data_IF_238666629161
#
_entry.id   IF_238666629161
#
_cell.length_a   1.000
_cell.length_b   1.000
_cell.length_c   1.000
_cell.angle_alpha   90.00
_cell.angle_beta   90.00
_cell.angle_gamma   90.00
#
_symmetry.space_group_name_H-M   'P 1'
#
loop_
_entity.id
_entity.type
_entity.pdbx_description
1 polymer ?
#
# COMPACT_ATOMS: atom_id res chain seq x y z
N UNK A 1 16.86 3.56 -33.64
CA UNK A 1 18.58 2.77 -33.25
C UNK A 1 18.30 1.47 -34.06
N UNK A 2 17.80 1.14 -35.00
CA UNK A 2 18.02 -0.10 -36.04
C UNK A 2 19.07 0.20 -37.19
N UNK A 3 19.94 1.05 -37.14
CA UNK A 3 20.54 1.10 -38.59
C UNK A 3 22.11 0.69 -38.27
N UNK A 4 22.37 0.43 -36.79
CA UNK A 4 23.87 0.48 -36.40
C UNK A 4 24.22 -1.89 -36.44
N UNK A 5 23.21 -2.58 -36.43
CA UNK A 5 23.35 -4.00 -36.37
C UNK A 5 23.80 -4.17 -37.84
N UNK A 6 23.34 -3.68 -38.89
CA UNK A 6 23.75 -4.66 -40.58
C UNK A 6 25.05 -4.27 -41.32
N UNK A 7 26.14 -3.39 -40.42
CA UNK A 7 27.14 -3.30 -40.97
C UNK A 7 28.57 -4.16 -40.50
N UNK A 8 28.58 -5.21 -40.01
CA UNK A 8 29.81 -6.49 -39.97
C UNK A 8 29.32 -7.33 -40.03
N UNK A 9 28.62 -7.97 -41.29
CA UNK A 9 28.62 -9.38 -41.97
C UNK A 9 28.94 -8.92 -43.49
N UNK A 10 30.22 -8.53 -43.75
CA UNK A 10 31.03 -8.78 -44.94
C UNK A 10 32.53 -9.14 -44.73
N UNK A 11 33.49 -10.31 -45.64
CA UNK A 11 34.41 -10.70 -45.49
C UNK A 11 35.72 -11.24 -43.91
N UNK A 12 35.05 -12.54 -43.70
CA UNK A 12 36.42 -13.11 -44.08
C UNK A 12 36.18 -14.51 -44.45
N UNK A 13 36.91 -14.63 -45.19
CA UNK A 13 37.25 -16.45 -46.04
C UNK A 13 38.21 -16.60 -45.01
N UNK A 14 37.88 -17.28 -43.88
CA UNK A 14 38.82 -18.25 -42.92
C UNK A 14 38.92 -18.62 -41.74
N UNK A 15 38.31 -19.74 -41.67
CA UNK A 15 37.81 -20.45 -40.72
C UNK A 15 37.63 -20.47 -38.75
N UNK A 16 38.42 -19.34 -39.03
CA UNK A 16 38.54 -19.09 -37.05
C UNK A 16 36.75 -18.49 -36.45
N UNK A 17 36.02 -19.91 -35.99
CA UNK A 17 34.89 -18.60 -35.44
C UNK A 17 35.21 -17.69 -34.22
N UNK A 18 35.27 -16.20 -34.34
CA UNK A 18 35.25 -15.81 -33.59
C UNK A 18 34.35 -15.56 -32.58
N UNK A 19 34.65 -16.27 -31.53
CA UNK A 19 33.85 -16.38 -30.06
C UNK A 19 33.86 -14.99 -29.88
N UNK A 20 32.60 -14.25 -29.95
CA UNK A 20 32.23 -13.43 -29.62
C UNK A 20 32.20 -13.15 -28.33
N UNK A 21 33.07 -12.64 -27.40
CA UNK A 21 33.20 -12.25 -26.12
C UNK A 21 31.92 -11.01 -26.26
N UNK A 22 30.67 -11.38 -26.11
CA UNK A 22 29.62 -10.23 -25.45
C UNK A 22 30.18 -9.62 -24.38
N UNK A 23 30.59 -8.39 -24.06
CA UNK A 23 30.73 -7.68 -22.84
C UNK A 23 29.68 -7.69 -22.31
N UNK A 24 29.34 -8.18 -21.03
CA UNK A 24 28.04 -7.87 -20.25
C UNK A 24 28.82 -6.88 -19.60
N UNK A 25 28.21 -5.51 -19.83
CA UNK A 25 28.71 -4.19 -19.36
C UNK A 25 27.93 -4.91 -18.02
N UNK A 26 29.11 -4.30 -17.44
CA UNK A 26 28.80 -4.50 -15.70
C UNK A 26 27.84 -3.51 -14.90
N UNK A 27 26.75 -3.82 -15.03
CA UNK A 27 25.57 -2.82 -14.62
C UNK A 27 26.26 -2.34 -13.37
N UNK A 28 26.38 -0.93 -13.17
CA UNK A 28 27.16 -0.01 -11.67
C UNK A 28 25.93 -0.05 -11.01
N UNK A 29 25.72 -0.60 -9.27
CA UNK A 29 24.80 -0.59 -8.83
C UNK A 29 25.29 0.48 -7.76
N UNK A 30 24.53 1.83 -7.32
CA UNK A 30 24.88 2.32 -6.82
C UNK A 30 24.10 1.70 -5.08
N UNK A 31 25.11 1.83 -4.38
CA UNK A 31 24.61 1.65 -2.62
C UNK A 31 23.91 2.33 -1.99
N UNK A 32 23.35 2.12 -1.46
CA UNK A 32 22.24 3.42 -0.53
C UNK A 32 22.79 3.16 1.26
N UNK A 33 23.25 2.28 1.09
CA UNK A 33 23.20 1.52 2.84
C UNK A 33 21.58 1.17 3.18
N UNK A 34 21.94 1.31 4.68
CA UNK A 34 19.99 0.27 5.13
C UNK A 34 19.29 1.78 4.66
N UNK A 35 18.46 1.16 4.04
CA UNK A 35 17.37 2.37 3.76
C UNK A 35 15.87 1.82 3.09
N UNK A 36 14.80 2.19 3.98
CA UNK A 36 13.63 1.51 3.71
C UNK A 36 13.02 1.50 2.49
N UNK A 37 13.86 1.11 1.35
CA UNK A 37 13.24 1.35 -0.03
C UNK A 37 12.57 0.53 -0.82
N UNK A 38 11.45 0.25 -0.14
CA UNK A 38 10.56 -0.77 -0.66
C UNK A 38 9.10 -0.34 -1.64
N UNK A 39 8.77 -0.87 -2.73
CA UNK A 39 8.08 -0.17 -3.54
C UNK A 39 7.02 -1.50 -4.24
N UNK A 40 5.80 -1.19 -4.36
CA UNK A 40 4.79 -0.45 -3.31
C UNK A 40 4.67 -0.34 -1.84
N UNK A 41 4.48 0.87 -1.55
CA UNK A 41 4.45 1.13 0.15
C UNK A 41 2.82 0.97 -0.09
N UNK A 42 2.04 0.49 0.82
CA UNK A 42 0.76 0.74 0.86
C UNK A 42 0.34 2.12 1.70
N UNK A 43 -0.81 2.69 0.99
CA UNK A 43 -1.15 4.26 1.55
C UNK A 43 -2.39 3.98 2.24
N UNK A 44 -2.08 3.73 4.02
CA UNK A 44 -3.55 2.90 4.29
C UNK A 44 -4.01 4.10 5.70
N UNK A 45 -5.29 3.87 5.92
CA UNK A 45 -5.87 5.21 6.59
C UNK A 45 -6.50 4.19 7.70
N UNK A 46 -5.74 4.42 9.14
CA UNK A 46 -6.32 3.44 10.72
C UNK A 46 -7.12 4.18 10.75
N UNK A 47 -8.48 3.96 11.08
CA UNK A 47 -9.50 4.56 11.98
C UNK A 47 -9.97 3.57 13.05
N UNK A 48 -9.81 4.53 14.37
CA UNK A 48 -10.37 4.38 15.50
C UNK A 48 -11.14 5.10 16.15
N UNK A 49 -11.96 4.74 17.59
CA UNK A 49 -12.85 5.58 18.34
C UNK A 49 -11.30 5.26 19.43
N UNK A 50 -11.60 7.18 19.93
CA UNK A 50 -11.64 7.34 21.21
C UNK A 50 -11.96 6.69 22.45
N UNK A 51 -11.79 7.46 23.97
CA UNK A 51 -11.93 6.73 24.88
C UNK A 51 -13.61 8.11 25.39
N UNK A 52 -14.24 8.11 24.36
CA UNK A 52 -15.58 8.86 24.43
C UNK A 52 -16.53 8.31 23.04
N UNK A 53 -15.66 7.18 22.45
CA UNK A 53 -16.41 6.89 21.08
C UNK A 53 -16.28 7.79 20.10
N UNK A 54 -15.25 8.85 19.96
CA UNK A 54 -15.60 9.37 18.73
C UNK A 54 -14.13 8.78 17.97
N UNK A 55 -14.48 9.04 16.50
CA UNK A 55 -13.69 8.62 15.49
C UNK A 55 -13.08 9.66 15.27
N UNK A 56 -11.70 8.68 15.19
CA UNK A 56 -10.39 9.45 14.68
C UNK A 56 -9.76 8.69 13.36
N UNK A 57 -9.17 9.35 12.25
CA UNK A 57 -8.00 8.49 11.41
C UNK A 57 -6.17 9.07 11.88
N UNK A 58 -5.80 8.21 10.95
CA UNK A 58 -4.27 8.59 10.68
C UNK A 58 -3.74 7.96 9.20
N UNK A 59 -3.11 8.51 8.87
CA UNK A 59 -2.10 7.71 7.71
C UNK A 59 -0.99 6.84 8.46
N UNK A 60 -0.76 6.06 7.83
CA UNK A 60 0.50 5.35 7.89
C UNK A 60 1.07 4.26 6.30
N UNK A 61 2.37 4.04 5.80
CA UNK A 61 2.78 3.29 5.01
C UNK A 61 3.50 2.35 5.33
N UNK A 62 4.17 1.92 6.47
CA UNK A 62 4.79 0.96 7.06
C UNK A 62 3.85 -0.35 7.45
N UNK A 63 3.84 -1.15 6.77
CA UNK A 63 2.68 -2.40 6.82
C UNK A 63 2.60 -2.91 6.26
N UNK A 64 1.91 -4.20 5.85
CA UNK A 64 1.13 -5.18 5.31
C UNK A 64 0.58 -6.46 5.70
N UNK A 65 0.03 -7.52 4.26
CA UNK A 65 -0.15 -8.57 5.01
C UNK A 65 0.84 -9.31 5.51
N UNK A 66 0.93 -9.93 6.42
CA UNK A 66 1.81 -11.29 6.95
C UNK A 66 1.37 -12.79 7.42
N UNK A 67 0.62 -12.72 6.70
CA UNK A 67 -0.80 -14.41 7.47
C UNK A 67 -1.67 -14.26 6.19
N UNK A 68 -2.82 -15.56 6.25
CA UNK A 68 -3.93 -16.15 5.64
C UNK A 68 -4.63 -14.68 5.99
N UNK A 69 -4.89 -14.08 7.15
CA UNK A 69 -5.65 -13.19 7.72
C UNK A 69 -5.01 -12.32 8.69
N UNK A 70 -3.62 -12.15 8.79
CA UNK A 70 -3.37 -11.32 9.20
C UNK A 70 -2.28 -9.95 8.57
N UNK A 71 -2.26 -8.87 9.19
CA UNK A 71 -1.92 -7.41 8.88
C UNK A 71 -0.78 -6.97 9.79
N UNK A 72 0.50 -6.27 9.34
CA UNK A 72 0.93 -5.91 10.72
C UNK A 72 1.18 -4.59 10.21
N UNK A 73 1.02 -3.83 10.84
CA UNK A 73 1.60 -2.01 11.24
C UNK A 73 2.72 -1.43 12.09
N UNK A 74 3.62 -0.79 11.16
CA UNK A 74 4.47 -0.30 12.09
C UNK A 74 4.17 1.44 12.69
N UNK A 75 4.24 1.70 14.08
CA UNK A 75 3.61 2.82 14.05
C UNK A 75 4.50 3.66 15.00
N UNK A 76 4.49 4.78 15.36
CA UNK A 76 5.33 5.80 16.02
C UNK A 76 3.72 6.15 16.74
N UNK A 77 4.21 6.49 18.24
CA UNK A 77 3.25 6.88 19.19
C UNK A 77 2.60 8.13 19.01
N UNK A 78 1.17 7.39 18.91
CA UNK A 78 -0.09 8.71 18.20
C UNK A 78 -0.95 8.46 19.15
N UNK A 79 -2.15 9.08 19.28
CA UNK A 79 -3.39 8.99 19.67
C UNK A 79 -4.12 7.50 18.83
N UNK A 80 -4.09 7.90 17.74
CA UNK A 80 -4.50 6.07 17.08
C UNK A 80 -4.03 5.23 17.53
N UNK A 81 -2.47 4.86 18.12
CA UNK A 81 -1.72 3.65 18.93
C UNK A 81 -2.23 3.72 20.44
N UNK A 82 -2.46 4.74 20.89
CA UNK A 82 -3.59 4.51 22.57
C UNK A 82 -4.44 4.14 22.38
N UNK A 83 -5.57 4.39 21.02
CA UNK A 83 -6.80 4.00 21.22
C UNK A 83 -7.00 2.73 20.58
N UNK A 84 -5.83 2.19 19.64
CA UNK A 84 -5.60 0.55 19.38
C UNK A 84 -5.16 -0.16 20.55
N UNK A 85 -4.53 0.60 21.41
CA UNK A 85 -4.20 -0.53 22.55
C UNK A 85 -5.65 -0.44 23.36
N UNK A 86 -6.19 0.64 23.40
CA UNK A 86 -7.14 0.36 24.41
C UNK A 86 -8.70 -0.08 24.17
N UNK A 87 -8.92 0.15 22.62
CA UNK A 87 -10.34 -1.02 21.84
C UNK A 87 -10.10 -2.08 22.10
N UNK A 88 -8.80 -2.56 21.18
CA UNK A 88 -8.17 -3.56 20.85
C UNK A 88 -8.14 -3.61 19.51
N UNK A 89 -8.77 -2.89 18.56
CA UNK A 89 -9.69 -2.91 17.36
C UNK A 89 -9.23 -1.68 16.28
N UNK A 90 -9.18 -1.06 15.18
CA UNK A 90 -9.25 -0.94 14.32
C UNK A 90 -9.39 -0.92 12.94
N UNK A 91 -9.54 -0.35 11.69
CA UNK A 91 -9.73 -0.26 10.61
C UNK A 91 -8.70 0.00 9.85
N UNK A 92 -8.74 -0.44 8.66
CA UNK A 92 -7.17 -0.20 7.96
C UNK A 92 -8.25 0.60 6.48
N UNK A 93 -8.61 1.02 6.34
CA UNK A 93 -9.38 2.00 4.58
C UNK A 93 -7.91 2.42 3.63
N UNK A 94 -8.03 1.68 2.35
CA UNK A 94 -7.35 1.99 1.57
C UNK A 94 -7.74 3.53 0.85
N UNK A 95 -6.00 3.80 0.94
CA UNK A 95 -6.49 5.31 0.57
C UNK A 95 -6.14 5.16 -1.18
N UNK A 96 -6.90 6.01 -2.03
CA UNK A 96 -6.85 6.18 -3.72
C UNK A 96 -6.74 7.34 -3.68
N UNK A 97 -6.92 8.04 -5.09
CA UNK A 97 -6.76 9.11 -6.06
C UNK A 97 -7.53 10.06 -5.34
N UNK A 98 -8.73 9.80 -5.66
CA UNK A 98 -9.88 11.16 -4.91
C UNK A 98 -9.99 11.39 -4.09
N UNK A 99 -9.47 10.76 -2.95
CA UNK A 99 -9.75 11.02 -1.52
C UNK A 99 -8.13 11.65 -0.79
N UNK A 100 -7.07 11.35 -1.76
CA UNK A 100 -5.91 11.73 -1.39
C UNK A 100 -5.69 12.84 -0.74
N UNK A 101 -5.87 13.77 -0.80
CA UNK A 101 -5.85 15.18 -0.23
C UNK A 101 -6.42 15.05 1.64
N UNK A 102 -7.40 14.47 1.44
CA UNK A 102 -8.21 14.19 2.98
C UNK A 102 -7.43 12.72 3.52
N UNK A 103 -6.78 12.06 3.09
CA UNK A 103 -5.67 10.98 3.43
C UNK A 103 -4.59 11.42 4.30
N UNK A 104 -3.79 12.73 3.47
CA UNK A 104 -2.50 13.14 3.52
C UNK A 104 -2.74 13.71 4.16
N UNK A 105 -4.11 14.77 4.66
CA UNK A 105 -4.43 15.74 5.95
C UNK A 105 -4.65 15.12 7.17
N UNK A 106 -5.10 13.49 6.99
CA UNK A 106 -5.34 12.73 8.47
C UNK A 106 -4.09 12.58 8.74
N UNK A 107 -3.02 12.33 7.93
CA UNK A 107 -1.43 11.88 8.46
C UNK A 107 -0.80 13.07 9.04
N UNK A 108 -0.87 14.40 8.56
CA UNK A 108 -0.21 15.80 9.37
C UNK A 108 -0.83 16.24 10.19
N UNK A 109 -1.92 16.08 10.54
CA UNK A 109 -2.88 16.92 11.48
C UNK A 109 -2.99 15.75 12.65
N UNK A 110 -3.16 15.94 14.22
CA UNK A 110 -3.04 15.30 15.31
C UNK A 110 -4.73 15.47 15.84
N UNK A 111 -5.15 14.24 16.31
CA UNK A 111 -6.40 14.90 16.66
C UNK A 111 -6.64 15.43 18.17
N UNK A 112 -5.38 15.10 18.60
CA UNK A 112 -5.06 15.83 19.89
C UNK A 112 -5.24 17.56 19.81
N UNK A 113 -4.89 18.20 18.93
CA UNK A 113 -4.76 19.41 18.66
C UNK A 113 -5.88 20.01 17.73
N UNK A 114 -6.64 19.05 16.75
CA UNK A 114 -7.88 19.24 16.18
C UNK A 114 -9.05 18.27 16.44
N UNK A 115 -9.57 19.06 16.99
CA UNK A 115 -11.12 18.11 17.66
C UNK A 115 -11.93 17.82 16.10
N UNK A 116 -11.79 18.92 15.09
CA UNK A 116 -13.08 18.31 14.17
C UNK A 116 -12.24 18.02 12.66
N UNK A 117 -11.22 17.18 13.30
CA UNK A 117 -10.29 16.39 12.05
C UNK A 117 -10.66 15.80 11.03
N UNK A 118 -11.76 15.11 11.69
CA UNK A 118 -12.45 14.13 10.43
C UNK A 118 -13.58 14.68 9.67
N UNK A 119 -13.86 15.83 10.42
CA UNK A 119 -15.12 16.71 9.38
C UNK A 119 -14.29 17.49 8.84
N UNK A 120 -13.13 18.05 8.91
CA UNK A 120 -12.47 19.06 8.02
C UNK A 120 -11.74 18.12 6.84
N UNK A 121 -11.52 16.81 7.14
CA UNK A 121 -11.15 15.57 6.05
C UNK A 121 -12.01 15.51 4.88
N UNK A 122 -13.38 15.85 5.38
CA UNK A 122 -14.41 15.31 4.53
C UNK A 122 -15.28 14.00 4.90
N UNK A 123 -14.65 13.34 5.65
CA UNK A 123 -14.76 11.75 6.53
C UNK A 123 -15.98 12.07 7.09
N UNK A 124 -16.91 10.83 6.65
CA UNK A 124 -18.22 10.16 7.61
C UNK A 124 -17.37 8.88 8.30
N UNK A 125 -18.53 8.27 9.04
CA UNK A 125 -18.12 7.04 9.22
C UNK A 125 -19.54 6.39 9.79
N UNK A 126 -19.30 4.93 9.63
CA UNK A 126 -20.42 3.74 9.92
C UNK A 126 -19.06 2.81 11.34
N UNK A 127 -20.53 2.54 12.08
CA UNK A 127 -19.43 1.51 13.09
C UNK A 127 -19.48 0.24 11.92
N UNK A 128 -18.41 -0.30 12.77
CA UNK A 128 -18.22 -1.65 12.45
C UNK A 128 -19.30 -2.62 13.11
N UNK A 129 -19.34 -3.77 12.33
CA UNK A 129 -20.11 -5.02 13.03
C UNK A 129 -19.09 -5.63 13.21
N UNK A 130 -17.79 -6.03 13.11
CA UNK A 130 -17.30 -6.87 13.52
C UNK A 130 -16.17 -6.57 14.37
N UNK A 131 -15.67 -5.56 14.50
CA UNK A 131 -15.00 -5.04 15.49
C UNK A 131 -15.19 -3.50 15.91
N UNK A 132 -14.68 -3.26 17.03
CA UNK A 132 -14.74 -2.40 17.85
C UNK A 132 -14.26 -0.74 17.12
N UNK A 133 -14.69 -0.65 15.78
CA UNK A 133 -13.48 0.17 15.28
C UNK A 133 -14.41 1.01 13.90
N UNK A 134 -14.29 2.53 13.49
CA UNK A 134 -14.83 3.43 12.63
C UNK A 134 -15.07 2.63 11.28
N UNK A 135 -15.68 2.37 10.12
CA UNK A 135 -15.04 2.58 8.51
C UNK A 135 -15.88 4.19 8.25
N UNK A 136 -14.42 3.86 7.61
CA UNK A 136 -14.99 5.16 6.92
C UNK A 136 -15.09 5.14 5.64
N UNK A 137 -16.22 5.80 5.50
CA UNK A 137 -17.56 5.53 4.27
C UNK A 137 -16.63 6.00 3.13
N UNK A 138 -16.28 7.07 2.69
CA UNK A 138 -15.46 7.77 1.53
C UNK A 138 -14.66 6.60 0.94
N UNK A 139 -13.33 5.79 1.55
CA UNK A 139 -12.85 4.90 1.41
C UNK A 139 -13.48 3.55 0.43
N UNK A 140 -12.77 3.20 -0.45
CA UNK A 140 -13.48 1.91 -1.71
C UNK A 140 -12.89 0.78 -0.89
N UNK A 141 -12.11 0.38 0.01
CA UNK A 141 -12.03 -0.56 0.64
C UNK A 141 -11.58 -0.82 2.39
N UNK A 142 -11.98 -1.53 2.31
CA UNK A 142 -11.88 -1.53 4.29
C UNK A 142 -11.36 -2.89 5.21
N UNK A 143 -10.01 -3.16 5.35
CA UNK A 143 -9.98 -4.13 6.17
C UNK A 143 -10.39 -3.70 8.07
N UNK A 144 -11.16 -4.53 8.58
CA UNK A 144 -12.15 -4.57 9.95
C UNK A 144 -10.66 -5.56 10.83
N UNK A 145 -9.96 -4.88 11.59
CA UNK A 145 -9.10 -5.65 12.31
C UNK A 145 -8.88 -5.67 14.23
N UNK A 146 -8.82 -7.07 14.65
CA UNK A 146 -8.42 -6.95 15.98
C UNK A 146 -6.91 -6.75 16.27
N UNK A 147 -6.61 -6.00 17.25
CA UNK A 147 -5.25 -6.52 17.76
C UNK A 147 -5.08 -7.69 18.09
N UNK A 148 -3.69 -8.57 18.18
CA UNK A 148 -3.56 -9.54 18.66
C UNK A 148 -2.34 -9.24 19.58
N UNK A 149 -1.18 -8.72 19.17
CA UNK A 149 -0.33 -8.06 20.36
C UNK A 149 0.65 -6.82 19.61
N UNK A 150 1.33 -6.43 20.14
CA UNK A 150 2.38 -5.26 19.84
C UNK A 150 3.78 -5.74 19.97
N UNK A 151 4.57 -6.02 19.20
CA UNK A 151 6.05 -6.49 18.91
C UNK A 151 6.94 -5.47 19.65
N UNK A 152 7.92 -5.48 20.17
CA UNK A 152 9.08 -4.17 19.59
C UNK A 152 8.17 -3.12 20.09
N UNK A 153 7.27 -2.69 20.34
CA UNK A 153 6.65 -1.09 20.91
C UNK A 153 5.98 -0.55 20.25
N UNK A 154 6.35 -1.10 18.48
CA UNK A 154 5.68 -0.06 17.32
C UNK A 154 5.15 -1.12 16.20
N UNK A 155 5.32 -2.60 16.12
CA UNK A 155 4.63 -3.47 15.51
C UNK A 155 3.27 -3.49 16.33
N UNK A 156 2.31 -3.48 15.22
CA UNK A 156 1.20 -3.98 15.98
C UNK A 156 0.52 -5.18 14.62
N UNK A 157 0.61 -5.95 15.31
CA UNK A 157 0.21 -7.34 14.85
C UNK A 157 -1.32 -7.25 14.88
N UNK A 158 -2.16 -7.68 14.06
CA UNK A 158 -4.01 -7.63 13.87
C UNK A 158 -4.26 -8.65 13.00
N UNK A 159 -5.38 -9.58 13.50
CA UNK A 159 -6.09 -10.28 12.51
C UNK A 159 -7.54 -9.35 11.67
N UNK A 160 -7.08 -9.70 10.55
CA UNK A 160 -8.29 -9.34 9.62
C UNK A 160 -9.46 -10.14 9.75
N UNK A 161 -10.55 -9.43 10.49
CA UNK A 161 -12.08 -9.98 10.61
C UNK A 161 -12.81 -10.05 9.66
N UNK A 162 -12.75 -9.24 8.89
CA UNK A 162 -13.49 -9.08 7.95
C UNK A 162 -12.88 -8.07 6.68
N UNK A 163 -13.33 -7.78 5.38
CA UNK A 163 -12.86 -7.00 4.40
C UNK A 163 -14.34 -6.19 4.08
N UNK A 164 -14.54 -5.44 3.40
CA UNK A 164 -15.76 -4.35 3.41
C UNK A 164 -15.31 -3.75 2.23
N UNK A 165 -15.89 -3.47 1.28
CA UNK A 165 -16.11 -2.64 0.14
C UNK A 165 -17.49 -1.67 -0.30
N UNK A 166 -17.27 -0.55 -0.71
CA UNK A 166 -18.52 -0.29 -1.48
C UNK A 166 -19.00 -0.71 -2.61
N UNK A 167 -20.10 -0.96 -2.90
CA UNK A 167 -20.45 -1.75 -3.90
C UNK A 167 -20.15 -1.38 -5.33
N UNK A 168 -20.45 0.37 -5.18
CA UNK A 168 -19.99 0.87 -7.03
C UNK A 168 -18.14 0.46 -7.28
N UNK A 169 -17.61 -0.05 -6.47
CA UNK A 169 -16.07 -0.48 -6.61
C UNK A 169 -16.05 -2.02 -7.48
N UNK A 170 -17.30 -2.69 -6.86
CA UNK A 170 -17.24 -4.32 -7.24
C UNK A 170 -17.25 -3.88 -9.00
N UNK A 171 -16.89 -5.23 -9.51
CA UNK A 171 -17.43 -5.64 -10.81
C UNK A 171 -18.63 -6.25 -11.30
N UNK A 172 -19.06 -6.90 -12.33
CA UNK A 172 -19.77 -7.50 -12.32
C UNK A 172 -20.20 -8.73 -11.57
N UNK A 173 -18.81 -9.58 -11.62
CA UNK A 173 -18.43 -10.82 -10.84
C UNK A 173 -18.48 -10.88 -9.01
N UNK A 174 -19.38 -9.79 -8.85
CA UNK A 174 -19.24 -9.07 -7.29
C UNK A 174 -17.53 -9.00 -6.69
N UNK A 175 -16.67 -8.74 -7.12
CA UNK A 175 -15.28 -9.15 -6.49
C UNK A 175 -14.91 -7.70 -6.97
N UNK A 176 -13.85 -7.09 -5.99
CA UNK A 176 -13.20 -5.69 -6.50
C UNK A 176 -12.38 -5.53 -7.61
N UNK A 177 -12.93 -4.46 -8.39
CA UNK A 177 -12.26 -3.82 -9.63
C UNK A 177 -11.58 -2.74 -9.51
N UNK A 178 -10.69 -2.91 -9.44
CA UNK A 178 -9.60 -2.06 -9.24
C UNK A 178 -9.51 -1.09 -11.05
N UNK A 179 -10.34 -1.00 -12.09
CA UNK A 179 -10.59 -0.50 -12.76
C UNK A 179 -11.50 1.08 -12.39
N UNK A 180 -12.35 0.70 -11.38
CA UNK A 180 -13.22 1.70 -10.68
C UNK A 180 -12.66 2.34 -9.72
N UNK A 181 -11.89 2.36 -9.25
CA UNK A 181 -10.85 3.29 -7.82
C UNK A 181 -9.16 3.10 -8.39
N UNK A 182 -8.67 4.35 -8.18
CA UNK A 182 -7.22 3.94 -8.67
C UNK A 182 -6.36 4.57 -7.13
N UNK A 183 -6.42 3.09 -6.44
CA UNK A 183 -5.20 3.33 -5.43
C UNK A 183 -3.60 3.82 -5.43
N UNK A 184 -3.41 4.55 -4.21
CA UNK A 184 -2.36 4.96 -4.40
C UNK A 184 -0.92 4.55 -3.17
N UNK A 185 0.34 4.72 -3.74
CA UNK A 185 1.78 4.35 -3.03
C UNK A 185 2.06 5.64 -2.67
N UNK A 186 2.85 5.00 -1.86
CA UNK A 186 3.40 6.24 -1.03
C UNK A 186 5.00 5.99 -1.58
N UNK A 187 6.06 6.98 -1.70
CA UNK A 187 7.40 6.64 -2.30
C UNK A 187 8.19 7.13 -1.04
N UNK A 188 8.73 6.41 -0.52
CA UNK A 188 10.02 6.38 1.27
C UNK A 188 11.36 7.37 0.54
N UNK A 189 11.65 7.53 -1.09
CA UNK A 189 12.43 8.11 -1.29
C UNK A 189 12.45 10.07 -1.26
N UNK A 190 11.30 10.26 -2.21
CA UNK A 190 10.63 11.59 -2.15
C UNK A 190 9.60 12.24 -1.59
N UNK A 191 8.80 11.34 -0.59
CA UNK A 191 7.54 11.52 -0.10
C UNK A 191 6.71 11.87 -0.53
N UNK A 192 6.37 11.31 -2.30
CA UNK A 192 5.44 11.57 -3.38
C UNK A 192 4.18 10.38 -3.05
N UNK A 193 3.38 10.86 -3.41
CA UNK A 193 2.00 9.40 -3.45
C UNK A 193 1.85 9.00 -5.09
N UNK A 194 2.21 8.40 -5.20
CA UNK A 194 1.92 7.32 -6.74
C UNK A 194 0.46 6.61 -7.27
N UNK A 195 -0.11 6.51 -8.16
CA UNK A 195 -1.36 5.93 -8.51
C UNK A 195 -1.03 4.69 -8.71
N UNK A 196 -1.26 3.17 -8.36
CA UNK A 196 -1.53 2.47 -8.42
C UNK A 196 -1.89 1.77 -10.82
N UNK A 197 -1.10 1.07 -11.20
CA UNK A 197 -1.28 1.85 -12.80
C UNK A 197 -2.36 0.56 -13.02
N UNK A 198 -2.56 0.25 -14.40
CA UNK A 198 -3.14 -0.88 -14.86
C UNK A 198 -2.73 -2.18 -14.42
N UNK A 199 -3.51 -3.04 -14.98
CA UNK A 199 -2.74 -4.69 -15.16
C UNK A 199 -1.97 -4.90 -15.84
N UNK A 200 -0.78 -4.99 -15.67
CA UNK A 200 0.03 -5.33 -17.07
C UNK A 200 0.49 -6.99 -17.26
N UNK A 201 -0.31 -7.88 -16.43
CA UNK A 201 0.03 -9.18 -16.84
C UNK A 201 -0.93 -10.07 -15.75
N UNK A 202 -0.21 -11.40 -15.56
CA UNK A 202 -1.37 -12.53 -15.03
C UNK A 202 -0.28 -13.53 -14.15
N UNK A 203 -0.25 -13.36 -12.59
CA UNK A 203 0.23 -13.60 -11.73
C UNK A 203 0.48 -15.46 -12.03
N UNK A 204 1.52 -16.45 -11.85
CA UNK A 204 0.90 -18.00 -11.92
C UNK A 204 0.73 -18.33 -13.10
N UNK A 205 0.72 -17.72 -14.44
CA UNK A 205 0.48 -17.94 -15.81
C UNK A 205 1.67 -17.04 -16.50
N UNK A 206 1.63 -16.12 -16.61
CA UNK A 206 3.08 -15.42 -18.01
C UNK A 206 4.38 -15.91 -17.62
N UNK A 207 4.64 -16.55 -16.82
CA UNK A 207 6.44 -17.24 -16.08
C UNK A 207 6.13 -18.74 -16.70
N UNK A 208 5.43 -19.10 -17.61
CA UNK A 208 4.62 -20.19 -18.23
C UNK A 208 5.70 -20.26 -19.33
N UNK A 209 5.89 -19.10 -19.64
CA UNK A 209 6.55 -18.37 -20.71
C UNK A 209 8.26 -18.96 -21.18
N UNK A 210 8.87 -20.07 -19.95
CA UNK A 210 9.76 -20.24 -19.49
C UNK A 210 10.07 -21.51 -19.31
N UNK A 211 8.94 -22.31 -19.61
CA UNK A 211 8.91 -23.43 -19.09
C UNK A 211 9.30 -24.41 -20.42
#
# INVERSE_FOLDING_TARGET
>A
MQTAYNKCIKNSANGRRAKIRIRRDKTMRKNFGAKPFLYPQPVMILGTYDENGKANAMNAAWGGIVGANEIIVDLSVHKTTDNIIKNKAFTVGVADLEHLVACDYVGIVSANKEADKMQKAGFTTTKSEYVNAPVINELPLTLECELVKVIDGSKYLAEIKNVSADEKYLGDDGEIDLSKFTPITYDPVHHGYYRLGERVGNAFKDGAKLK
#
